data_IF_596922802984
#
_entry.id   IF_596922802984
#
_cell.length_a   1.000
_cell.length_b   1.000
_cell.length_c   1.000
_cell.angle_alpha   90.00
_cell.angle_beta   90.00
_cell.angle_gamma   90.00
#
_symmetry.space_group_name_H-M   'P 1'
#
loop_
_entity.id
_entity.type
_entity.pdbx_description
1 polymer ?
#
# COMPACT_ATOMS: atom_id res chain seq x y z
N UNK A 1 -8.69 13.10 18.12
CA UNK A 1 -9.29 12.08 17.10
C UNK A 1 -9.00 12.42 15.74
N UNK A 2 -9.53 12.94 15.33
CA UNK A 2 -9.73 13.51 13.53
C UNK A 2 -8.18 13.97 13.54
N UNK A 3 -7.06 14.54 13.67
CA UNK A 3 -5.80 14.74 13.29
C UNK A 3 -5.22 12.99 13.15
N UNK A 4 -5.63 12.44 14.41
CA UNK A 4 -5.01 10.80 13.89
C UNK A 4 -5.53 10.13 12.82
N UNK A 5 -6.77 9.76 12.82
CA UNK A 5 -7.36 9.40 11.92
C UNK A 5 -7.09 9.53 10.70
N UNK A 6 -6.94 11.01 10.04
CA UNK A 6 -6.62 11.74 9.12
C UNK A 6 -4.97 11.24 8.92
N UNK A 7 -4.15 11.28 9.72
CA UNK A 7 -2.52 10.73 9.27
C UNK A 7 -2.65 9.60 9.21
N UNK A 8 -3.08 8.91 9.94
CA UNK A 8 -3.29 7.27 9.68
C UNK A 8 -3.99 6.69 8.17
N UNK A 9 -4.89 7.44 8.10
CA UNK A 9 -5.29 7.38 6.52
C UNK A 9 -4.86 7.75 5.69
N UNK A 10 -4.25 8.98 5.51
CA UNK A 10 -3.41 9.39 4.54
C UNK A 10 -1.96 8.43 4.34
N UNK A 11 -1.09 7.53 5.49
CA UNK A 11 -0.23 7.07 5.69
C UNK A 11 -0.62 5.79 4.84
N UNK A 12 -1.74 4.84 5.15
CA UNK A 12 -2.05 4.10 4.64
C UNK A 12 -2.52 4.08 2.96
N UNK A 13 -3.20 5.27 2.69
CA UNK A 13 -3.24 5.26 1.50
C UNK A 13 -2.37 5.92 0.37
N UNK A 14 -1.47 6.29 0.97
CA UNK A 14 -0.09 6.28 0.34
C UNK A 14 0.69 4.90 0.01
N UNK A 15 0.88 4.09 1.61
CA UNK A 15 0.95 2.84 0.57
C UNK A 15 0.29 2.15 -0.13
N UNK A 16 -0.89 1.80 0.06
CA UNK A 16 -1.57 1.68 -0.63
C UNK A 16 -1.34 1.96 -2.44
N UNK A 17 -1.58 3.62 -2.58
CA UNK A 17 -0.95 3.69 -3.65
C UNK A 17 0.43 3.57 -4.33
N UNK A 18 1.47 3.48 -3.62
CA UNK A 18 2.78 2.69 -4.04
C UNK A 18 2.58 0.80 -4.09
N UNK A 19 2.15 0.28 -3.37
CA UNK A 19 2.09 -0.63 -3.75
C UNK A 19 1.06 -1.11 -5.11
N UNK A 20 -0.34 -0.53 -5.45
CA UNK A 20 -1.13 -0.41 -6.35
C UNK A 20 0.07 -0.34 -7.68
N UNK A 21 0.62 0.94 -7.76
CA UNK A 21 1.44 1.23 -8.81
C UNK A 21 2.97 0.04 -9.33
N UNK A 22 3.56 -0.49 -7.91
CA UNK A 22 4.36 -1.13 -8.31
C UNK A 22 3.31 -2.86 -9.06
N UNK A 23 2.63 -3.33 -8.58
CA UNK A 23 1.45 -4.44 -9.16
C UNK A 23 0.83 -3.86 -10.11
N UNK A 24 0.95 -3.12 -10.56
CA UNK A 24 0.23 -2.30 -11.88
C UNK A 24 1.59 -2.61 -12.69
N UNK A 25 2.81 -2.36 -12.57
CA UNK A 25 4.14 -2.21 -13.60
C UNK A 25 4.28 -4.18 -13.52
N UNK A 26 4.42 -4.73 -11.97
CA UNK A 26 5.09 -6.27 -12.49
C UNK A 26 3.62 -6.59 -12.68
N UNK A 27 2.31 -6.92 -12.93
CA UNK A 27 0.98 -7.56 -13.29
C UNK A 27 0.83 -7.49 -14.73
N UNK A 28 1.50 -6.24 -15.46
CA UNK A 28 0.81 -5.74 -16.39
C UNK A 28 1.12 -7.00 -17.59
N UNK A 29 0.47 -7.41 -18.43
CA UNK A 29 0.60 -8.35 -19.51
C UNK A 29 1.45 -7.22 -21.01
N UNK A 30 2.78 -7.51 -20.87
CA UNK A 30 3.57 -6.59 -21.94
C UNK A 30 2.56 -6.49 -23.33
N UNK A 31 2.24 -7.56 -23.80
CA UNK A 31 1.30 -7.44 -24.99
C UNK A 31 0.07 -6.37 -25.22
N UNK A 32 -0.72 -6.24 -23.85
CA UNK A 32 -1.80 -5.56 -23.53
C UNK A 32 -1.11 -3.74 -24.13
N UNK A 33 -0.04 -3.76 -23.66
CA UNK A 33 0.61 -2.12 -23.07
C UNK A 33 1.05 -1.76 -24.70
N UNK A 34 1.84 -3.00 -25.45
CA UNK A 34 2.25 -2.42 -27.22
C UNK A 34 0.94 -1.86 -27.78
N UNK A 35 -0.08 -2.57 -27.54
CA UNK A 35 -1.61 -2.33 -28.56
C UNK A 35 -2.13 -1.05 -28.46
N UNK A 36 -1.75 -1.15 -26.73
CA UNK A 36 -2.39 0.80 -26.62
C UNK A 36 -1.49 1.84 -26.99
N UNK A 37 -0.12 1.50 -26.91
CA UNK A 37 0.75 2.43 -26.71
C UNK A 37 0.64 3.01 -28.53
N UNK A 38 0.36 1.05 -29.71
CA UNK A 38 0.57 1.50 -30.94
C UNK A 38 -1.30 2.43 -31.26
N UNK A 39 -2.01 2.24 -30.54
CA UNK A 39 -3.23 3.01 -30.44
C UNK A 39 -3.00 4.53 -30.57
N UNK A 40 -2.22 4.99 -29.73
CA UNK A 40 -1.76 6.58 -29.69
C UNK A 40 -1.79 6.91 -27.98
N UNK A 41 -1.98 5.63 -27.41
CA UNK A 41 -2.29 6.18 -25.98
C UNK A 41 -0.87 6.64 -25.41
N UNK A 42 -0.95 7.72 -24.68
CA UNK A 42 0.23 8.04 -23.83
C UNK A 42 0.76 7.93 -22.68
N UNK A 43 0.01 7.10 -22.17
CA UNK A 43 0.26 6.18 -20.75
C UNK A 43 0.82 5.64 -20.87
N UNK A 44 0.04 4.29 -22.07
CA UNK A 44 0.45 3.23 -22.02
C UNK A 44 2.00 3.26 -23.43
N UNK A 45 2.82 4.54 -23.61
CA UNK A 45 3.67 4.45 -24.21
C UNK A 45 4.61 4.77 -22.67
N UNK A 46 4.07 5.76 -22.18
CA UNK A 46 5.20 6.26 -21.27
C UNK A 46 5.57 4.41 -20.29
N UNK A 47 4.48 3.52 -19.85
CA UNK A 47 4.40 2.46 -19.17
C UNK A 47 5.27 1.07 -20.63
N UNK A 48 5.38 1.03 -21.82
CA UNK A 48 5.84 0.24 -22.45
C UNK A 48 7.57 1.22 -21.98
N UNK A 49 7.76 2.17 -21.93
CA UNK A 49 9.02 2.68 -22.34
C UNK A 49 10.24 2.14 -21.07
N UNK A 50 8.74 2.11 -19.97
CA UNK A 50 9.71 1.62 -18.38
C UNK A 50 9.63 0.00 -18.61
N UNK A 51 8.72 -0.79 -19.08
CA UNK A 51 9.02 -2.23 -19.06
C UNK A 51 9.61 -2.68 -20.58
N UNK A 52 10.30 -1.84 -21.45
CA UNK A 52 11.30 -2.16 -22.19
C UNK A 52 12.55 -1.56 -21.72
N UNK A 53 12.93 -1.14 -20.47
CA UNK A 53 14.24 -0.99 -20.10
C UNK A 53 14.27 -1.32 -18.78
N UNK A 54 15.05 -2.42 -18.68
CA UNK A 54 14.66 -2.91 -17.45
C UNK A 54 15.69 -2.19 -16.18
N UNK A 55 16.79 -1.19 -16.36
CA UNK A 55 16.81 -0.30 -15.67
C UNK A 55 16.16 0.89 -14.97
N UNK A 56 14.66 1.16 -16.40
CA UNK A 56 14.02 2.26 -15.11
C UNK A 56 13.06 1.24 -14.89
N UNK A 57 12.72 0.06 -15.15
CA UNK A 57 11.91 -0.80 -14.35
C UNK A 57 12.28 -1.29 -12.93
N UNK A 58 13.79 -1.45 -12.50
CA UNK A 58 14.25 -1.61 -11.68
C UNK A 58 13.80 -0.12 -10.49
N UNK A 59 14.22 0.98 -11.16
CA UNK A 59 14.67 1.97 -10.66
C UNK A 59 12.83 2.83 -10.25
N UNK A 60 11.92 2.72 -11.20
CA UNK A 60 10.40 2.30 -10.39
C UNK A 60 10.51 1.43 -9.31
N UNK A 61 10.05 0.49 -9.22
CA UNK A 61 10.31 -0.52 -8.38
C UNK A 61 10.86 0.19 -7.09
N UNK A 62 12.31 -0.13 -7.41
CA UNK A 62 12.70 0.45 -5.98
C UNK A 62 12.44 1.88 -5.24
N UNK A 63 11.79 2.88 -6.19
CA UNK A 63 11.14 4.34 -5.61
C UNK A 63 9.42 3.69 -4.71
N UNK A 64 8.86 2.64 -5.82
CA UNK A 64 7.70 2.62 -4.92
C UNK A 64 8.11 1.84 -3.36
N UNK A 65 8.96 0.70 -3.69
CA UNK A 65 9.33 0.15 -2.41
C UNK A 65 9.80 1.39 -1.32
N UNK A 66 10.24 1.83 -1.83
CA UNK A 66 11.27 3.21 -0.65
C UNK A 66 9.67 4.33 -0.52
N UNK A 67 8.57 4.53 -0.81
CA UNK A 67 7.57 4.80 -0.89
C UNK A 67 6.74 3.81 0.26
N UNK A 68 6.81 2.94 0.16
CA UNK A 68 6.15 2.10 1.03
C UNK A 68 6.56 1.69 2.16
N UNK A 69 8.12 1.36 2.09
CA UNK A 69 9.08 1.60 3.28
C UNK A 69 8.74 2.80 4.59
N UNK A 70 8.40 4.20 3.40
CA UNK A 70 8.44 5.09 4.39
C UNK A 70 7.04 5.26 5.03
N UNK A 71 5.90 5.22 4.47
CA UNK A 71 4.45 4.67 4.67
C UNK A 71 4.32 3.87 5.83
N UNK A 72 5.08 2.80 5.86
CA UNK A 72 5.16 1.90 6.77
C UNK A 72 5.76 2.37 8.38
N UNK A 73 6.81 3.07 7.91
CA UNK A 73 7.61 3.20 9.05
C UNK A 73 7.07 4.47 9.55
N UNK A 74 6.40 5.66 8.72
CA UNK A 74 5.42 6.63 9.53
C UNK A 74 4.33 6.05 10.17
N UNK A 75 3.63 5.30 9.21
CA UNK A 75 2.39 4.46 10.66
C UNK A 75 3.14 3.70 11.52
N UNK A 76 3.83 2.61 11.66
CA UNK A 76 4.56 2.23 12.92
C UNK A 76 4.90 3.46 13.75
N UNK A 77 5.72 4.72 13.73
CA UNK A 77 6.39 5.02 14.70
C UNK A 77 5.18 6.35 15.42
N UNK A 78 4.43 6.83 14.13
CA UNK A 78 3.36 7.52 14.85
C UNK A 78 1.97 7.16 14.67
N UNK A 79 1.44 5.98 14.46
CA UNK A 79 0.07 5.86 14.92
C UNK A 79 0.34 4.72 15.85
N UNK A 80 1.41 4.24 16.23
CA UNK A 80 1.67 3.12 17.25
C UNK A 80 1.52 4.09 18.68
N UNK A 81 1.86 5.11 18.78
CA UNK A 81 2.22 6.34 20.18
C UNK A 81 1.18 6.66 20.14
N UNK A 82 -0.06 7.44 18.85
CA UNK A 82 -0.83 8.19 19.50
C UNK A 82 -1.87 7.30 20.03
N UNK A 83 -2.35 5.61 19.16
CA UNK A 83 -3.26 4.98 19.37
C UNK A 83 -2.55 4.38 20.34
N UNK A 84 -1.29 4.16 21.46
CA UNK A 84 -1.40 3.24 22.76
C UNK A 84 -1.90 4.66 23.52
N UNK A 85 -1.38 5.93 23.10
CA UNK A 85 -1.60 7.08 24.42
C UNK A 85 -3.09 6.99 24.84
N UNK A 86 -3.82 6.69 23.61
CA UNK A 86 -5.61 6.98 23.62
C UNK A 86 -6.40 5.39 24.26
N UNK A 87 -5.80 4.47 23.91
CA UNK A 87 -5.50 3.10 25.19
C UNK A 87 -5.89 3.08 26.63
N UNK A 88 -4.22 3.60 26.93
CA UNK A 88 -3.24 3.22 28.22
C UNK A 88 -4.82 4.11 29.21
N UNK A 89 -5.69 5.46 29.08
CA UNK A 89 -6.44 5.65 30.01
C UNK A 89 -7.39 4.21 30.16
N UNK A 90 -8.06 3.53 29.49
CA UNK A 90 -8.84 2.35 29.42
C UNK A 90 -8.53 1.04 30.05
N UNK A 91 -6.89 1.37 29.83
CA UNK A 91 -6.56 -0.31 30.79
C UNK A 91 -5.95 -0.30 32.23
N UNK A 92 -6.24 1.51 32.61
CA UNK A 92 -5.77 1.98 33.89
C UNK A 92 -6.30 0.96 35.40
N UNK A 93 -7.04 0.41 34.93
CA UNK A 93 -7.69 -0.60 36.09
C UNK A 93 -7.34 -1.82 36.93
N UNK A 94 -5.92 -2.18 36.82
CA UNK A 94 -4.36 -3.51 37.13
C UNK A 94 -3.83 -2.57 38.16
N UNK A 95 -4.00 -2.04 38.88
CA UNK A 95 -3.07 -2.34 40.46
C UNK A 95 -1.91 -1.43 40.16
N UNK A 96 -0.98 -1.78 41.26
CA UNK A 96 0.53 -0.88 41.49
C UNK A 96 1.48 -0.72 40.39
N UNK A 97 1.52 -1.62 39.69
CA UNK A 97 2.22 -1.92 38.46
C UNK A 97 1.25 -1.69 36.92
N UNK A 98 0.40 -0.97 37.09
CA UNK A 98 -0.50 -0.55 36.48
C UNK A 98 0.17 0.29 35.03
N UNK A 99 1.16 1.12 35.33
CA UNK A 99 1.51 2.01 34.35
C UNK A 99 2.11 1.10 33.28
N UNK A 100 3.33 0.29 33.27
CA UNK A 100 4.34 -0.37 32.55
C UNK A 100 2.94 -1.42 31.84
N UNK A 101 2.35 -2.12 32.67
CA UNK A 101 1.22 -3.06 31.93
C UNK A 101 0.14 -2.48 31.39
N UNK A 102 -0.32 -1.18 31.22
CA UNK A 102 -1.41 -0.43 30.80
C UNK A 102 -0.53 -0.12 29.48
N UNK A 103 0.85 0.00 29.70
CA UNK A 103 1.29 0.65 28.59
C UNK A 103 1.93 0.01 27.63
N UNK A 104 2.45 -1.25 28.10
CA UNK A 104 2.65 -2.38 26.89
C UNK A 104 1.55 -3.20 26.40
N UNK A 105 0.14 -3.07 27.12
CA UNK A 105 -0.99 -4.04 26.83
C UNK A 105 -1.44 -2.65 25.69
N UNK A 106 -1.48 -1.84 25.81
CA UNK A 106 -1.99 -0.85 24.70
C UNK A 106 -1.24 -0.53 23.38
N UNK A 107 0.09 -0.46 23.67
CA UNK A 107 1.06 -0.98 22.71
C UNK A 107 1.08 -1.84 21.14
N UNK A 108 0.97 -3.31 22.44
CA UNK A 108 0.46 -4.25 21.62
C UNK A 108 -1.15 -4.40 20.61
N UNK A 109 -2.48 -3.45 21.49
CA UNK A 109 -3.02 -3.87 20.94
C UNK A 109 -2.89 -2.67 19.95
N UNK A 110 -2.42 -1.36 19.83
CA UNK A 110 -2.39 -0.29 18.76
C UNK A 110 -1.57 -1.10 17.64
N UNK A 111 0.21 -2.08 17.92
CA UNK A 111 0.53 -2.09 16.31
C UNK A 111 -0.38 -3.30 16.53
N UNK A 112 -1.37 -4.11 16.90
CA UNK A 112 -1.92 -5.16 16.00
C UNK A 112 -3.15 -4.74 15.10
N UNK A 113 -3.81 -3.59 15.90
CA UNK A 113 -4.91 -3.21 14.65
C UNK A 113 -4.34 -2.34 13.98
N UNK A 114 -2.88 -1.61 14.15
CA UNK A 114 -2.35 -0.75 13.17
C UNK A 114 -1.49 -1.61 11.76
N UNK A 115 -1.27 -2.76 12.51
CA UNK A 115 -0.70 -3.48 11.20
C UNK A 115 -1.88 -4.51 10.49
N UNK A 116 -2.76 -4.96 11.33
CA UNK A 116 -4.48 -5.28 10.31
C UNK A 116 -5.01 -4.61 9.52
N UNK A 117 -5.16 -2.98 9.88
CA UNK A 117 -5.76 -2.08 8.96
C UNK A 117 -4.57 -1.93 7.88
N UNK A 118 -3.09 -1.93 8.21
CA UNK A 118 -2.05 -1.69 6.96
C UNK A 118 -2.21 -2.97 6.23
N UNK A 119 -2.22 -3.65 6.64
CA UNK A 119 -1.75 -5.34 5.73
C UNK A 119 -3.60 -5.28 4.73
N UNK A 120 -4.31 -5.21 5.42
CA UNK A 120 -5.68 -4.95 4.70
C UNK A 120 -5.92 -4.34 3.57
N UNK A 121 -5.70 -2.75 4.40
CA UNK A 121 -6.19 -1.86 3.40
C UNK A 121 -4.86 -0.94 2.71
N UNK A 122 -3.62 -1.27 2.96
CA UNK A 122 -2.51 -0.57 2.70
C UNK A 122 -1.67 -1.60 1.14
N UNK A 123 -1.98 -2.63 1.51
CA UNK A 123 -1.32 -4.16 1.13
C UNK A 123 -1.79 -5.06 0.11
N UNK A 124 -3.04 -5.54 0.84
CA UNK A 124 -3.64 -6.77 0.14
C UNK A 124 -5.28 -6.17 -0.93
N UNK A 125 -5.99 -5.26 -0.77
CA UNK A 125 -6.72 -4.63 -1.18
C UNK A 125 -6.08 -4.14 -2.44
N UNK A 126 -5.08 -2.98 -2.26
CA UNK A 126 -4.80 -2.62 -3.87
C UNK A 126 -4.01 -3.56 -4.73
N UNK A 127 -3.18 -4.11 -3.83
CA UNK A 127 -2.28 -5.74 -4.91
C UNK A 127 -3.72 -6.35 -5.63
N UNK A 128 -4.59 -6.80 -4.83
CA UNK A 128 -6.23 -7.73 -5.75
C UNK A 128 -6.48 -6.97 -6.71
N UNK A 129 -6.71 -5.39 -6.51
CA UNK A 129 -7.09 -4.28 -7.34
C UNK A 129 -6.30 -4.32 -8.67
N UNK A 130 -5.32 -4.12 -8.36
CA UNK A 130 -4.06 -3.98 -9.68
C UNK A 130 -3.92 -5.29 -10.42
N UNK A 131 -4.06 -6.79 -9.80
CA UNK A 131 -3.89 -7.60 -10.79
C UNK A 131 -4.98 -7.83 -11.13
N UNK A 132 -6.03 -8.13 -10.80
CA UNK A 132 -7.50 -7.89 -11.32
C UNK A 132 -7.71 -7.02 -12.63
N UNK A 133 -7.38 -6.17 -12.55
CA UNK A 133 -7.28 -4.85 -13.96
C UNK A 133 -6.02 -5.28 -14.79
N UNK A 134 -5.19 -6.03 -14.03
CA UNK A 134 -4.20 -6.53 -15.27
C UNK A 134 -4.46 -7.62 -16.19
N UNK A 135 -5.08 -8.31 -15.39
CA UNK A 135 -5.93 -9.96 -16.20
C UNK A 135 -6.79 -9.64 -16.95
N UNK A 136 -7.65 -8.53 -16.37
CA UNK A 136 -8.81 -8.26 -17.44
C UNK A 136 -8.88 -7.51 -18.76
N UNK A 137 -7.50 -6.63 -18.56
CA UNK A 137 -6.71 -5.96 -20.21
C UNK A 137 -6.23 -6.91 -20.60
N UNK A 138 -5.67 -7.80 -20.05
CA UNK A 138 -5.32 -9.61 -20.93
C UNK A 138 -6.55 -10.55 -21.33
N UNK A 139 -7.23 -10.18 -20.76
CA UNK A 139 -8.66 -11.35 -21.87
C UNK A 139 -9.07 -10.60 -22.72
N UNK A 140 -9.78 -9.16 -22.34
CA UNK A 140 -10.23 -8.54 -23.46
C UNK A 140 -9.04 -8.27 -24.49
N UNK A 141 -7.64 -8.40 -24.34
CA UNK A 141 -7.14 -8.40 -26.15
C UNK A 141 -7.00 -9.68 -26.79
N UNK A 142 -7.79 -10.71 -26.09
CA UNK A 142 -7.80 -12.40 -26.69
C UNK A 142 -9.18 -12.41 -27.32
N UNK A 143 -10.01 -11.56 -27.12
CA UNK A 143 -11.89 -11.60 -27.60
C UNK A 143 -11.67 -10.73 -28.77
N UNK A 144 -11.02 -10.11 -29.26
CA UNK A 144 -10.36 -9.97 -31.07
C UNK A 144 -10.56 -10.67 -31.94
N UNK A 145 -11.32 -11.66 -32.52
CA UNK A 145 -11.05 -12.13 -33.58
C UNK A 145 -10.62 -11.67 -34.80
N UNK A 146 -10.10 -11.07 -35.71
CA UNK A 146 -9.97 -10.70 -37.18
C UNK A 146 -11.42 -10.94 -37.93
#
# INVERSE_FOLDING_TARGET
MTTLIVIVAVLVLLNALFVAAEFAIVGTPRVAIEKRAAAGNRVAQRVRAILEDPQRQDRFIATAQLGITLASLGLGMYGEHEVARRLEPWLDGFGPARYITAHTLASIIAVAILTYAHIVFGEMVPKSIALQRAERTASGSRASPA
#
